data_IF_302647083693
#
_entry.id   IF_302647083693
#
_cell.length_a   1.000
_cell.length_b   1.000
_cell.length_c   1.000
_cell.angle_alpha   90.00
_cell.angle_beta   90.00
_cell.angle_gamma   90.00
#
_symmetry.space_group_name_H-M   'P 1'
#
loop_
_entity.id
_entity.type
_entity.pdbx_description
1 polymer ?
#
# COMPACT_ATOMS: atom_id res chain seq x y z
N UNK A 1 3.69 5.59 27.39
CA UNK A 1 5.16 5.18 26.50
C UNK A 1 4.49 4.94 25.22
N UNK A 2 4.66 5.52 23.85
CA UNK A 2 3.75 4.58 22.53
C UNK A 2 4.71 3.56 21.99
N UNK A 3 3.60 2.62 21.69
CA UNK A 3 4.49 1.45 21.21
C UNK A 3 5.52 1.49 20.25
N UNK A 4 6.15 0.95 19.71
CA UNK A 4 7.09 1.06 18.84
C UNK A 4 6.27 -0.01 18.21
N UNK A 5 5.93 0.76 16.86
CA UNK A 5 5.06 -0.37 15.34
C UNK A 5 6.13 -1.29 14.98
N UNK A 6 6.09 -2.41 15.18
CA UNK A 6 7.20 -3.27 14.98
C UNK A 6 6.90 -3.57 13.20
N UNK A 7 7.77 -3.24 12.04
CA UNK A 7 7.98 -3.08 11.04
C UNK A 7 7.92 -4.46 9.94
N UNK A 8 7.14 -5.55 10.68
CA UNK A 8 6.91 -6.79 10.37
C UNK A 8 5.76 -7.77 10.51
N UNK A 9 4.81 -7.68 10.69
CA UNK A 9 3.78 -8.47 10.38
C UNK A 9 3.89 -9.20 9.07
N UNK A 10 4.82 -10.43 9.38
CA UNK A 10 5.13 -11.07 8.55
C UNK A 10 3.58 -12.06 8.71
N UNK A 11 2.72 -12.14 7.19
CA UNK A 11 1.97 -12.72 6.84
C UNK A 11 2.59 -13.77 6.36
N UNK A 12 1.92 -14.83 7.05
CA UNK A 12 2.55 -16.29 6.84
C UNK A 12 1.91 -16.58 5.68
N UNK A 13 0.56 -16.74 5.33
CA UNK A 13 -0.50 -17.22 4.19
C UNK A 13 -1.57 -16.07 3.98
N UNK A 14 -1.95 -16.48 2.54
CA UNK A 14 -3.13 -15.77 1.61
C UNK A 14 -4.27 -15.06 2.66
N UNK A 15 -4.70 -15.70 3.58
CA UNK A 15 -5.62 -15.50 4.78
C UNK A 15 -5.38 -14.43 5.48
N UNK A 16 -4.44 -14.57 5.95
CA UNK A 16 -3.37 -13.22 7.07
C UNK A 16 -3.00 -12.42 5.87
N UNK A 17 -3.25 -12.01 4.49
CA UNK A 17 -2.61 -11.08 4.05
C UNK A 17 -3.86 -10.31 3.95
N UNK A 18 -5.37 -11.25 3.36
CA UNK A 18 -6.49 -10.63 2.96
C UNK A 18 -6.82 -9.94 4.55
N UNK A 19 -6.83 -10.79 5.91
CA UNK A 19 -7.58 -10.19 7.18
C UNK A 19 -6.41 -8.87 7.63
N UNK A 20 -5.07 -8.99 7.56
CA UNK A 20 -4.20 -7.22 7.44
C UNK A 20 -4.52 -6.04 6.58
N UNK A 21 -4.74 -6.30 4.88
CA UNK A 21 -5.57 -5.64 4.51
C UNK A 21 -6.53 -5.43 4.27
N UNK A 22 -7.65 -6.22 5.32
CA UNK A 22 -9.14 -5.73 5.36
C UNK A 22 -9.19 -4.89 6.49
N UNK A 23 -8.28 -5.24 7.98
CA UNK A 23 -8.11 -4.64 8.96
C UNK A 23 -7.63 -3.35 8.96
N UNK A 24 -6.51 -2.88 7.58
CA UNK A 24 -5.83 -1.96 7.38
C UNK A 24 -6.92 -1.12 6.78
N UNK A 25 -7.74 -1.44 6.07
CA UNK A 25 -8.82 -0.75 5.25
C UNK A 25 -9.77 -0.18 5.91
N UNK A 26 -10.56 -0.78 6.70
CA UNK A 26 -11.30 -0.41 7.90
C UNK A 26 -10.62 0.58 8.73
N UNK A 27 -9.53 0.52 9.13
CA UNK A 27 -8.53 1.21 10.36
C UNK A 27 -8.36 2.68 9.74
N UNK A 28 -8.15 2.68 8.28
CA UNK A 28 -8.18 4.32 7.73
C UNK A 28 -9.52 4.50 6.90
N UNK A 29 -10.41 3.71 6.95
CA UNK A 29 -11.79 4.09 6.57
C UNK A 29 -11.83 4.22 4.82
N UNK A 30 -11.04 2.87 4.32
CA UNK A 30 -10.74 3.61 3.13
C UNK A 30 -12.16 3.44 2.67
N UNK A 31 -12.83 4.40 1.08
CA UNK A 31 -13.89 4.04 0.61
C UNK A 31 -13.95 3.50 -1.17
N UNK A 32 -12.55 4.08 -1.50
CA UNK A 32 -12.34 3.56 -3.04
C UNK A 32 -11.05 3.65 -3.12
N UNK A 33 -10.16 2.33 -3.83
CA UNK A 33 -8.72 2.76 -4.17
C UNK A 33 -9.22 2.62 -5.81
N UNK A 34 -8.27 3.41 -7.02
CA UNK A 34 -8.03 3.12 -8.56
C UNK A 34 -6.88 2.85 -8.86
N UNK A 35 -6.45 2.17 -9.59
CA UNK A 35 -5.47 2.22 -10.21
C UNK A 35 -5.45 3.09 -11.03
N UNK A 36 -4.30 3.67 -11.53
CA UNK A 36 -4.40 5.31 -12.09
C UNK A 36 -3.13 5.35 -13.31
N UNK A 37 -2.08 4.44 -12.59
CA UNK A 37 -0.44 3.78 -13.77
C UNK A 37 -0.18 2.60 -13.73
N UNK A 38 0.27 2.09 -14.07
CA UNK A 38 0.96 0.26 -14.58
C UNK A 38 1.50 0.48 -15.17
N UNK A 39 3.05 -0.31 -14.61
CA UNK A 39 4.66 0.44 -15.12
C UNK A 39 5.09 -1.73 -15.00
N UNK A 40 5.36 -2.18 -16.28
CA UNK A 40 5.16 -3.33 -15.88
C UNK A 40 7.01 -3.80 -16.50
N UNK A 41 7.79 -4.14 -15.70
CA UNK A 41 9.19 -4.61 -16.34
C UNK A 41 9.32 -5.80 -16.11
N UNK A 42 9.42 -6.78 -16.79
CA UNK A 42 10.39 -8.47 -16.79
C UNK A 42 11.84 -8.23 -16.89
N UNK A 43 12.58 -8.65 -16.20
CA UNK A 43 13.75 -9.39 -16.19
C UNK A 43 13.82 -10.92 -15.65
N UNK A 44 14.20 -11.27 -16.89
CA UNK A 44 14.58 -13.14 -17.19
C UNK A 44 13.50 -13.74 -15.47
N UNK A 45 13.67 -13.68 -14.59
CA UNK A 45 13.49 -14.80 -13.48
C UNK A 45 12.15 -13.47 -12.72
N UNK A 46 12.26 -12.49 -12.99
CA UNK A 46 11.78 -11.32 -12.14
C UNK A 46 10.65 -10.91 -12.49
N UNK A 47 9.22 -10.37 -11.89
CA UNK A 47 8.53 -8.74 -12.58
C UNK A 47 8.62 -8.26 -12.07
N UNK A 48 8.69 -6.98 -12.20
CA UNK A 48 8.18 -5.73 -11.32
C UNK A 48 7.30 -4.71 -11.72
N UNK A 49 6.45 -4.63 -11.03
CA UNK A 49 5.28 -3.86 -11.44
C UNK A 49 4.67 -2.93 -10.61
N UNK A 50 4.88 -1.76 -11.20
CA UNK A 50 4.98 -0.34 -10.63
C UNK A 50 3.82 0.32 -10.58
N UNK A 51 3.00 0.42 -9.31
CA UNK A 51 1.70 0.97 -9.37
C UNK A 51 1.10 2.45 -8.73
N UNK A 52 0.79 3.07 -9.42
CA UNK A 52 0.03 4.27 -8.79
C UNK A 52 -1.39 4.31 -8.44
N UNK A 53 -1.39 4.11 -7.67
CA UNK A 53 -3.16 4.10 -6.42
C UNK A 53 -3.51 5.09 -6.28
N UNK A 54 -4.79 5.50 -6.62
CA UNK A 54 -5.28 7.32 -5.95
C UNK A 54 -6.46 6.14 -4.87
N UNK A 55 -6.68 6.71 -3.65
CA UNK A 55 -7.22 5.85 -3.17
C UNK A 55 -8.20 7.28 -2.12
N UNK A 56 -9.36 7.27 -1.63
CA UNK A 56 -10.04 8.13 -1.03
C UNK A 56 -10.32 7.76 -0.08
N UNK A 57 -10.25 8.11 1.29
CA UNK A 57 -10.50 7.57 2.79
C UNK A 57 -11.03 8.72 3.57
N UNK A 58 -11.76 7.83 4.50
CA UNK A 58 -12.43 8.83 5.72
C UNK A 58 -11.54 10.18 6.18
N UNK A 59 -10.06 9.45 6.58
CA UNK A 59 -8.91 10.77 7.30
C UNK A 59 -8.69 11.46 6.04
N UNK A 60 -9.42 11.86 4.81
CA UNK A 60 -8.31 12.78 3.73
C UNK A 60 -9.52 13.43 3.47
N UNK A 61 -10.68 13.42 4.46
CA UNK A 61 -12.54 13.91 3.71
C UNK A 61 -12.51 13.95 2.57
N UNK A 62 -12.28 12.79 2.51
CA UNK A 62 -12.80 12.57 0.41
C UNK A 62 -11.72 13.33 -0.50
N UNK A 63 -10.60 13.65 0.19
CA UNK A 63 -9.30 13.87 -0.84
C UNK A 63 -9.14 13.15 -1.08
N UNK A 64 -8.56 12.97 -2.81
CA UNK A 64 -7.99 11.06 -3.12
C UNK A 64 -6.27 11.64 -2.70
N UNK A 65 -6.00 10.34 -2.34
CA UNK A 65 -4.55 10.53 -1.76
C UNK A 65 -4.06 9.51 -2.96
N UNK A 66 -2.30 9.80 -3.74
CA UNK A 66 -2.00 8.96 -4.39
C UNK A 66 -0.76 8.13 -3.43
N UNK A 67 -0.95 7.32 -4.27
CA UNK A 67 0.42 6.30 -3.51
C UNK A 67 0.95 5.60 -4.38
N UNK A 68 2.21 5.04 -4.23
CA UNK A 68 3.04 4.13 -5.11
C UNK A 68 3.69 3.22 -4.58
N UNK A 69 3.24 2.45 -5.55
CA UNK A 69 3.96 0.55 -4.83
C UNK A 69 4.76 -0.05 -6.01
N UNK A 70 5.44 -0.85 -5.29
CA UNK A 70 6.18 -1.93 -6.09
C UNK A 70 5.93 -3.27 -5.75
N UNK A 71 5.79 -4.23 -6.64
CA UNK A 71 5.27 -5.16 -6.49
C UNK A 71 6.35 -6.23 -7.33
N UNK A 72 7.05 -7.11 -6.90
CA UNK A 72 8.15 -8.21 -7.09
C UNK A 72 7.59 -9.02 -7.36
N UNK A 73 7.13 -10.51 -8.47
CA UNK A 73 7.13 -11.86 -8.63
C UNK A 73 8.45 -12.50 -9.04
N UNK A 74 9.03 -12.91 -8.01
CA UNK A 74 9.75 -14.20 -8.75
C UNK A 74 9.78 -15.45 -8.82
N UNK A 75 9.46 -16.21 -10.12
CA UNK A 75 9.55 -17.30 -10.76
C UNK A 75 10.55 -18.05 -10.37
N UNK A 76 9.68 -19.63 -9.24
CA UNK A 76 10.15 -20.49 -8.82
C UNK A 76 10.58 -21.07 -9.56
N UNK A 77 10.64 -21.75 -10.78
CA UNK A 77 10.39 -22.97 -11.78
C UNK A 77 8.79 -23.54 -12.08
N UNK A 78 7.88 -23.45 -10.99
CA UNK A 78 6.61 -24.12 -10.34
C UNK A 78 5.63 -22.82 -11.23
N UNK A 79 6.10 -21.65 -11.11
CA UNK A 79 5.46 -20.57 -11.29
C UNK A 79 5.27 -19.14 -11.09
N UNK A 80 5.29 -17.96 -10.94
CA UNK A 80 5.33 -17.01 -10.41
C UNK A 80 4.77 -16.93 -8.83
N UNK A 81 5.74 -16.66 -7.48
CA UNK A 81 5.28 -16.06 -6.82
C UNK A 81 5.65 -14.95 -6.36
N UNK A 82 4.84 -14.08 -5.58
CA UNK A 82 4.68 -12.66 -5.13
C UNK A 82 5.75 -12.45 -4.05
N UNK A 83 7.00 -11.96 -4.39
CA UNK A 83 8.23 -12.13 -3.69
C UNK A 83 8.03 -11.21 -2.15
N UNK A 84 7.83 -9.41 -3.06
CA UNK A 84 7.88 -8.34 -2.31
C UNK A 84 6.65 -7.43 -2.50
N UNK A 85 6.60 -6.59 -1.53
CA UNK A 85 5.23 -5.63 -1.65
C UNK A 85 6.26 -4.09 -1.11
N UNK A 86 5.88 -3.14 -1.78
CA UNK A 86 6.62 -2.20 -0.71
C UNK A 86 5.98 -0.91 -1.82
N UNK A 87 5.75 0.23 -0.44
CA UNK A 87 5.17 1.70 -0.74
C UNK A 87 6.92 2.12 -1.57
N UNK A 88 6.19 3.09 -2.36
CA UNK A 88 7.97 3.50 -3.34
C UNK A 88 7.98 4.87 -2.81
N UNK A 89 6.97 5.48 -3.07
CA UNK A 89 6.64 6.97 -2.32
C UNK A 89 4.96 6.78 -1.91
N UNK A 90 4.87 7.05 -0.67
CA UNK A 90 3.65 7.46 -0.08
C UNK A 90 4.07 8.75 0.49
N UNK A 91 3.45 10.10 0.14
CA UNK A 91 2.94 11.74 0.68
C UNK A 91 1.94 11.60 1.56
N UNK A 92 3.01 11.04 2.44
CA UNK A 92 1.95 11.15 3.95
C UNK A 92 1.26 12.18 4.34
N UNK A 93 0.55 12.12 4.10
CA UNK A 93 -0.43 13.73 4.66
C UNK A 93 -0.37 13.13 6.70
N UNK A 94 0.79 13.95 6.79
CA UNK A 94 0.96 13.27 8.59
C UNK A 94 -0.78 14.13 9.55
N UNK A 95 -0.87 13.15 10.20
CA UNK A 95 -2.45 13.49 11.38
C UNK A 95 -2.14 15.28 11.48
N UNK A 96 -0.54 15.21 11.92
CA UNK A 96 -0.15 17.00 12.14
C UNK A 96 -0.43 18.30 10.73
N UNK A 97 0.15 17.76 9.90
CA UNK A 97 -0.39 18.01 8.37
C UNK A 97 -1.48 18.82 8.10
N UNK A 98 -2.62 17.93 8.66
CA UNK A 98 -4.31 18.11 8.27
C UNK A 98 -4.71 19.10 9.60
N UNK A 99 -4.02 18.62 10.54
CA UNK A 99 -4.56 20.17 11.94
C UNK A 99 -3.96 21.28 11.54
N UNK A 100 -3.01 21.46 11.04
CA UNK A 100 -2.09 23.08 10.76
C UNK A 100 -3.29 23.73 9.00
N UNK A 101 -3.98 22.83 8.18
CA UNK A 101 -4.31 23.34 7.42
C UNK A 101 -6.08 23.65 8.01
N UNK A 102 -6.51 23.59 9.03
CA UNK A 102 -7.91 24.00 9.44
C UNK A 102 -8.20 25.27 10.18
N UNK A 103 -7.23 25.51 10.77
CA UNK A 103 -6.76 26.94 11.94
C UNK A 103 -7.05 28.37 10.86
N UNK A 104 -7.63 28.31 9.76
CA UNK A 104 -7.45 29.73 8.73
C UNK A 104 -9.17 29.87 8.65
#
# INVERSE_FOLDING_TARGET
MPARVNIADVYNNRDELIEGAKKTADTIGLKSATITSMDVTQNDTVITVDLTVLSTQDLTMDRPLPTNWRFDWENRGTGWLLDRIEPLDTQQVSKRDIVSHMQH
#
